data_IF_480857157454
#
_entry.id   IF_480857157454
#
_cell.length_a   1.000
_cell.length_b   1.000
_cell.length_c   1.000
_cell.angle_alpha   90.00
_cell.angle_beta   90.00
_cell.angle_gamma   90.00
#
_symmetry.space_group_name_H-M   'P 1'
#
loop_
_entity.id
_entity.type
_entity.pdbx_description
1 polymer ?
#
# COMPACT_ATOMS: atom_id res chain seq x y z
N UNK A 1 -10.29 12.64 5.71
CA UNK A 1 -9.59 11.77 6.47
C UNK A 1 -9.00 10.18 5.98
N UNK A 2 -7.83 9.41 6.56
CA UNK A 2 -7.88 7.88 5.96
C UNK A 2 -8.07 7.43 7.84
N UNK A 3 -8.42 6.28 7.79
CA UNK A 3 -8.76 5.68 8.43
C UNK A 3 -8.05 3.88 8.44
N UNK A 4 -7.18 3.72 9.37
CA UNK A 4 -6.43 2.67 9.75
C UNK A 4 -7.19 1.12 9.50
N UNK A 5 -7.66 0.85 8.92
CA UNK A 5 -8.32 -0.76 8.76
C UNK A 5 -7.35 -2.26 8.65
N UNK A 6 -6.24 -2.02 9.09
CA UNK A 6 -5.61 -3.32 9.48
C UNK A 6 -3.88 -3.01 10.21
N UNK A 7 -4.03 -3.27 11.43
CA UNK A 7 -2.98 -3.04 12.01
C UNK A 7 -1.62 -4.55 11.44
N UNK A 8 -0.94 -3.99 10.77
CA UNK A 8 0.30 -5.09 10.02
C UNK A 8 2.03 -4.69 10.53
N UNK A 9 1.96 -3.48 11.28
CA UNK A 9 3.44 -2.98 11.70
C UNK A 9 4.59 -3.33 10.90
N UNK A 10 4.33 -3.31 9.80
CA UNK A 10 5.43 -3.77 8.79
C UNK A 10 7.01 -2.20 8.57
N UNK A 11 7.64 -2.66 8.70
CA UNK A 11 8.65 -1.64 8.76
C UNK A 11 9.23 -1.43 7.77
N UNK A 12 9.11 -0.09 7.30
CA UNK A 12 9.56 0.39 6.31
C UNK A 12 10.71 0.70 5.80
N UNK A 13 11.25 0.15 4.24
CA UNK A 13 13.02 0.36 4.49
C UNK A 13 12.87 1.28 2.88
N UNK A 14 13.46 2.62 3.07
CA UNK A 14 14.03 3.29 2.09
C UNK A 14 14.49 2.19 0.63
N UNK A 15 13.66 3.10 -0.45
CA UNK A 15 13.81 2.86 -1.76
C UNK A 15 13.14 2.02 -2.48
N UNK A 16 12.08 1.50 -1.29
CA UNK A 16 10.16 0.44 -1.45
C UNK A 16 9.04 1.48 -1.82
N UNK A 17 8.44 1.09 -2.80
CA UNK A 17 6.93 1.28 -2.46
C UNK A 17 6.40 0.27 -1.74
N UNK A 18 5.56 0.47 -0.61
CA UNK A 18 5.09 -0.53 -0.29
C UNK A 18 3.31 -0.59 -0.31
N UNK A 19 2.24 -1.23 -0.50
CA UNK A 19 1.33 -1.38 -1.32
C UNK A 19 0.30 -2.45 -0.86
N UNK A 20 -0.85 -2.17 -0.87
CA UNK A 20 -1.91 -3.76 -0.66
C UNK A 20 -1.91 -4.49 -2.04
N UNK A 21 -2.09 -5.47 -1.61
CA UNK A 21 -1.94 -7.00 -2.96
C UNK A 21 -3.00 -6.83 -3.67
N UNK A 22 -3.17 -7.13 -4.81
CA UNK A 22 -4.50 -7.71 -5.06
C UNK A 22 -5.33 -8.79 -3.90
N UNK A 23 -4.52 -9.61 -3.48
CA UNK A 23 -4.65 -10.54 -2.67
C UNK A 23 -5.26 -9.86 -1.25
N UNK A 24 -5.19 -8.82 -1.04
CA UNK A 24 -5.12 -8.11 0.16
C UNK A 24 -4.23 -8.23 0.93
N UNK A 25 -3.28 -8.80 0.91
CA UNK A 25 -2.13 -8.48 1.71
C UNK A 25 -1.03 -7.40 1.54
N UNK A 26 -0.13 -7.49 2.29
CA UNK A 26 0.84 -6.38 1.90
C UNK A 26 2.37 -7.00 1.25
N UNK A 27 2.59 -6.18 0.39
CA UNK A 27 3.37 -6.13 -0.71
C UNK A 27 4.60 -4.76 -0.47
N UNK A 28 5.24 -5.33 -0.72
CA UNK A 28 6.52 -3.91 -1.34
C UNK A 28 7.18 -4.69 -2.91
N UNK A 29 7.90 -3.79 -3.21
CA UNK A 29 8.67 -3.68 -4.45
C UNK A 29 9.81 -2.58 -4.85
N UNK A 30 11.04 -2.88 -5.40
CA UNK A 30 11.98 -1.74 -5.39
C UNK A 30 11.43 -0.56 -6.28
N UNK A 31 11.52 0.80 -5.64
CA UNK A 31 10.75 1.77 -6.52
C UNK A 31 11.68 2.04 -7.90
N UNK A 32 10.95 2.21 -8.63
CA UNK A 32 11.22 2.84 -10.16
C UNK A 32 11.93 3.70 -10.07
N UNK A 33 13.09 4.17 -10.76
CA UNK A 33 13.87 5.43 -10.92
C UNK A 33 13.75 5.49 -12.34
N UNK A 34 14.19 6.82 -12.52
CA UNK A 34 14.39 6.99 -14.35
C UNK A 34 15.27 6.03 -14.87
N UNK A 35 14.41 5.56 -15.91
CA UNK A 35 15.49 4.85 -16.87
C UNK A 35 15.33 3.35 -16.21
N UNK A 36 14.93 3.21 -15.20
CA UNK A 36 15.43 1.52 -14.16
C UNK A 36 13.88 1.35 -13.99
N UNK A 37 13.55 0.27 -14.30
CA UNK A 37 12.26 -0.54 -13.77
C UNK A 37 12.46 -0.87 -12.58
N UNK A 38 11.53 -0.76 -11.66
CA UNK A 38 10.82 -1.92 -10.42
C UNK A 38 11.71 -2.87 -9.78
N UNK A 39 11.90 -3.12 -8.90
CA UNK A 39 12.28 -4.60 -8.68
C UNK A 39 10.98 -5.58 -8.92
N UNK A 40 11.28 -7.01 -8.36
CA UNK A 40 10.39 -7.84 -8.12
C UNK A 40 9.29 -7.36 -6.64
N UNK A 41 8.22 -7.88 -6.83
CA UNK A 41 7.40 -7.79 -5.48
C UNK A 41 7.46 -8.74 -4.94
N UNK A 42 8.05 -8.64 -3.76
CA UNK A 42 7.52 -9.50 -2.24
C UNK A 42 6.16 -9.32 -1.48
N UNK A 43 5.91 -10.02 -0.58
CA UNK A 43 4.39 -10.24 0.56
C UNK A 43 5.31 -10.24 1.79
N UNK A 44 5.00 -8.79 2.53
CA UNK A 44 5.73 -8.62 3.67
C UNK A 44 4.58 -8.86 4.99
N UNK A 45 3.70 -8.73 4.71
CA UNK A 45 2.86 -9.17 5.72
C UNK A 45 1.50 -10.00 4.94
N UNK A 46 0.96 -10.61 5.49
CA UNK A 46 -0.59 -11.19 5.92
C UNK A 46 -1.55 -9.83 6.17
N UNK A 47 -2.61 -9.52 5.77
CA UNK A 47 -3.35 -8.46 5.67
C UNK A 47 -4.99 -9.03 5.87
N UNK A 48 -5.05 -9.36 5.05
CA UNK A 48 -6.55 -10.60 4.58
C UNK A 48 -7.79 -9.00 4.44
N UNK A 49 -7.34 -7.94 3.77
CA UNK A 49 -8.23 -6.70 3.62
C UNK A 49 -8.89 -6.75 2.34
N UNK A 50 -10.20 -6.59 2.03
CA UNK A 50 -10.87 -6.50 1.65
C UNK A 50 -11.47 -5.08 0.95
N UNK A 51 -11.00 -5.03 -0.49
CA UNK A 51 -11.06 -3.15 -1.23
C UNK A 51 -13.08 -3.08 -1.18
N UNK A 52 -12.75 -2.00 -0.82
CA UNK A 52 -14.41 -1.69 -1.31
C UNK A 52 -14.08 -0.09 -2.09
N UNK A 53 -14.73 -0.16 -3.56
CA UNK A 53 -15.10 0.43 -3.98
C UNK A 53 -15.17 2.29 -3.72
N UNK A 54 -14.45 3.07 -3.96
CA UNK A 54 -14.76 4.26 -3.64
C UNK A 54 -13.06 4.85 -2.72
N UNK A 55 -12.60 3.76 -2.37
CA UNK A 55 -11.61 3.87 -1.32
C UNK A 55 -10.29 3.45 -1.80
N UNK A 56 -9.01 4.41 -1.49
CA UNK A 56 -7.69 4.22 -1.72
C UNK A 56 -6.83 3.29 -0.70
N UNK A 57 -6.41 2.07 -1.14
CA UNK A 57 -5.92 1.26 -0.18
C UNK A 57 -4.18 1.78 -0.28
N UNK A 58 -3.45 2.04 0.89
CA UNK A 58 -2.08 2.56 0.81
C UNK A 58 -1.68 1.54 2.81
N UNK A 59 -0.14 1.75 2.61
CA UNK A 59 0.28 1.61 4.07
C UNK A 59 0.64 3.01 4.06
N UNK A 60 0.38 2.80 5.66
CA UNK A 60 0.68 4.45 6.69
C UNK A 60 1.79 4.54 6.91
N UNK A 61 2.15 5.65 7.76
CA UNK A 61 3.51 5.69 8.56
C UNK A 61 4.28 5.03 9.51
N UNK A 62 2.97 4.25 10.41
CA UNK A 62 2.96 2.94 11.12
C UNK A 62 3.26 1.79 10.43
N UNK A 63 3.08 1.72 9.18
CA UNK A 63 3.22 0.05 8.68
C UNK A 63 1.67 -0.61 8.73
N UNK A 64 0.79 0.05 8.66
CA UNK A 64 -0.20 -0.32 8.96
C UNK A 64 -1.72 -0.45 7.39
N UNK A 65 -2.32 -1.01 7.01
CA UNK A 65 -3.43 -0.87 6.03
C UNK A 65 -4.29 0.31 6.36
N UNK A 66 -4.01 1.08 5.71
CA UNK A 66 -4.74 2.18 6.00
C UNK A 66 -5.99 2.83 4.34
N UNK A 67 -6.54 3.41 4.58
CA UNK A 67 -7.85 3.61 3.33
C UNK A 67 -8.28 4.77 3.38
N UNK A 68 -8.00 5.84 2.62
CA UNK A 68 -9.13 6.91 2.18
C UNK A 68 -10.05 7.51 1.23
N UNK A 69 -11.14 7.88 1.18
CA UNK A 69 -11.81 8.41 0.13
C UNK A 69 -11.44 8.93 -0.73
N UNK A 70 -11.10 8.12 -2.14
CA UNK A 70 -10.85 8.75 -3.56
C UNK A 70 -11.30 10.10 -4.21
N UNK A 71 -10.35 11.08 -3.84
CA UNK A 71 -10.88 12.23 -4.68
C UNK A 71 -11.49 12.47 -6.01
N UNK A 72 -12.63 12.12 -6.53
CA UNK A 72 -12.69 11.95 -7.64
C UNK A 72 -12.97 13.39 -8.38
N UNK A 73 -12.20 13.05 -9.63
CA UNK A 73 -11.74 14.56 -10.26
C UNK A 73 -12.12 16.42 -9.54
N UNK A 74 -11.28 16.94 -9.15
CA UNK A 74 -11.12 17.95 -8.94
C UNK A 74 -11.79 18.45 -10.64
N UNK A 75 -12.85 19.29 -10.60
CA UNK A 75 -13.44 19.77 -11.50
C UNK A 75 -12.50 21.06 -11.86
#
# INVERSE_FOLDING_TARGET
MAETVKACGVQKESGYLYYLGKDGNVWRSKMARAGKGGGNAEKVADAGVSRESGYLYFIDKNGDVARAKMARGRK
#
